data_IF_333286176024
#
_entry.id   IF_333286176024
#
_cell.length_a   1.000
_cell.length_b   1.000
_cell.length_c   1.000
_cell.angle_alpha   90.00
_cell.angle_beta   90.00
_cell.angle_gamma   90.00
#
_symmetry.space_group_name_H-M   'P 1'
#
loop_
_entity.id
_entity.type
_entity.pdbx_description
1 polymer ?
#
# COMPACT_ATOMS: atom_id res chain seq x y z
N UNK A 1 -19.55 18.02 31.12
CA UNK A 1 -19.18 18.76 29.93
C UNK A 1 -19.48 17.98 28.75
N UNK A 2 -20.10 16.74 28.59
CA UNK A 2 -20.10 15.80 27.31
C UNK A 2 -20.83 16.16 26.70
N UNK A 3 -21.83 17.02 26.84
CA UNK A 3 -22.94 17.58 26.15
C UNK A 3 -23.49 17.96 24.76
N UNK A 4 -22.63 19.06 24.97
CA UNK A 4 -21.76 20.21 23.82
C UNK A 4 -20.95 19.41 22.60
N UNK A 5 -20.13 18.28 22.90
CA UNK A 5 -19.30 17.74 21.98
C UNK A 5 -19.97 16.72 20.73
N UNK A 6 -21.06 15.73 21.41
CA UNK A 6 -21.85 15.91 20.02
C UNK A 6 -22.82 16.27 19.40
N UNK A 7 -22.75 17.61 19.58
CA UNK A 7 -23.89 18.91 18.25
C UNK A 7 -22.69 18.55 17.63
N UNK A 8 -21.25 19.75 18.01
CA UNK A 8 -20.16 20.37 17.32
C UNK A 8 -19.77 19.26 15.84
N UNK A 9 -19.34 17.43 16.66
CA UNK A 9 -19.27 16.54 15.85
C UNK A 9 -19.98 16.47 14.66
N UNK A 10 -21.26 16.53 14.97
CA UNK A 10 -22.53 16.12 14.03
C UNK A 10 -22.54 17.50 12.92
N UNK A 11 -22.30 18.73 13.39
CA UNK A 11 -22.43 19.68 12.74
C UNK A 11 -21.00 19.88 11.48
N UNK A 12 -20.15 19.02 12.03
CA UNK A 12 -18.71 19.06 11.87
C UNK A 12 -18.82 18.58 10.72
N UNK A 13 -19.55 16.97 10.64
CA UNK A 13 -19.95 15.93 9.93
C UNK A 13 -20.96 16.31 8.55
N UNK A 14 -22.35 16.80 8.76
CA UNK A 14 -23.01 17.65 7.76
C UNK A 14 -21.77 18.64 6.90
N UNK A 15 -21.64 19.44 7.78
CA UNK A 15 -20.52 20.60 6.80
C UNK A 15 -19.58 19.59 6.22
N UNK A 16 -18.88 18.88 6.35
CA UNK A 16 -18.10 18.07 5.90
C UNK A 16 -19.02 17.35 4.58
N UNK A 17 -19.56 16.65 4.31
CA UNK A 17 -20.55 16.18 3.68
C UNK A 17 -20.69 17.07 2.71
N UNK A 18 -21.59 17.94 2.78
CA UNK A 18 -21.90 18.87 2.04
C UNK A 18 -20.81 19.60 1.23
N UNK A 19 -19.68 20.54 1.96
CA UNK A 19 -18.93 20.71 0.95
C UNK A 19 -17.66 19.70 0.60
N UNK A 20 -17.70 18.24 0.50
CA UNK A 20 -17.36 17.20 -0.34
C UNK A 20 -18.46 16.98 -1.05
N UNK A 21 -19.66 17.13 -0.95
CA UNK A 21 -20.75 16.95 -2.10
C UNK A 21 -20.22 17.99 -3.30
N UNK A 22 -20.45 19.42 -2.87
CA UNK A 22 -20.36 20.23 -3.68
C UNK A 22 -18.75 20.11 -4.32
N UNK A 23 -17.78 20.24 -3.62
CA UNK A 23 -16.43 19.81 -4.15
C UNK A 23 -16.53 18.76 -5.61
N UNK A 24 -16.86 17.74 -5.29
CA UNK A 24 -17.35 16.61 -6.48
C UNK A 24 -18.31 17.08 -7.55
N UNK A 25 -18.52 18.32 -7.18
CA UNK A 25 -19.85 18.36 -8.73
C UNK A 25 -19.08 18.81 -9.87
N UNK A 26 -17.54 19.21 -9.60
CA UNK A 26 -16.69 19.86 -10.98
C UNK A 26 -16.15 18.33 -11.33
N UNK A 27 -15.94 18.31 -12.63
CA UNK A 27 -15.42 16.90 -13.66
C UNK A 27 -14.01 16.63 -13.01
N UNK A 28 -13.07 17.82 -13.10
CA UNK A 28 -11.60 17.93 -12.64
C UNK A 28 -11.59 17.40 -11.39
N UNK A 29 -12.22 18.07 -10.05
CA UNK A 29 -12.06 17.40 -8.24
C UNK A 29 -12.65 16.42 -8.65
N UNK A 30 -13.86 15.63 -9.39
CA UNK A 30 -13.48 14.63 -9.15
C UNK A 30 -12.34 13.50 -9.41
N UNK A 31 -11.79 13.74 -10.67
CA UNK A 31 -10.88 12.84 -11.46
C UNK A 31 -9.43 12.83 -10.60
N UNK A 32 -9.51 14.18 -9.75
CA UNK A 32 -8.62 14.22 -8.83
C UNK A 32 -8.62 13.34 -7.37
N UNK A 33 -9.67 13.78 -6.98
CA UNK A 33 -10.38 12.76 -5.71
C UNK A 33 -9.62 10.93 -5.80
N UNK A 34 -10.24 11.07 -7.22
CA UNK A 34 -10.35 9.45 -7.72
C UNK A 34 -8.83 9.21 -7.70
N UNK A 35 -7.80 9.72 -8.54
CA UNK A 35 -6.79 9.15 -8.94
C UNK A 35 -5.96 8.88 -7.16
N UNK A 36 -5.78 10.28 -6.45
CA UNK A 36 -5.35 9.98 -4.75
C UNK A 36 -5.70 9.06 -4.03
N UNK A 37 -7.59 8.85 -4.45
CA UNK A 37 -7.94 7.43 -3.66
C UNK A 37 -7.25 5.97 -4.36
N UNK A 38 -6.93 5.87 -5.29
CA UNK A 38 -6.85 5.09 -6.36
C UNK A 38 -5.46 4.57 -5.94
N UNK A 39 -4.40 6.09 -5.17
CA UNK A 39 -3.22 5.89 -5.16
C UNK A 39 -2.93 5.37 -3.71
N UNK A 40 -3.82 5.74 -2.95
CA UNK A 40 -3.59 5.37 -1.51
C UNK A 40 -4.15 4.31 -1.71
N UNK A 41 -5.24 3.33 -2.35
CA UNK A 41 -5.49 2.05 -2.36
C UNK A 41 -4.65 1.10 -2.74
N UNK A 42 -3.28 1.70 -3.48
CA UNK A 42 -2.34 0.85 -4.10
C UNK A 42 -1.25 0.90 -2.93
N UNK A 43 -1.11 1.72 -1.88
CA UNK A 43 -0.18 1.46 -1.08
C UNK A 43 -0.70 0.55 -0.09
N UNK A 44 -2.45 0.58 0.38
CA UNK A 44 -2.72 -0.58 1.06
C UNK A 44 -2.68 -1.89 0.38
N UNK A 45 -2.88 -2.13 -0.98
CA UNK A 45 -2.54 -3.14 -1.67
C UNK A 45 -1.37 -4.48 -1.11
N UNK A 46 -1.54 -5.41 -0.51
CA UNK A 46 -0.28 -6.28 -0.24
C UNK A 46 0.42 -6.54 -1.37
N UNK A 47 -0.52 -6.73 -2.76
CA UNK A 47 0.20 -7.06 -4.04
C UNK A 47 0.72 -6.00 -4.83
N UNK A 48 0.89 -5.00 -4.38
CA UNK A 48 1.92 -3.67 -4.24
C UNK A 48 3.02 -3.74 -4.10
N UNK A 49 2.81 -4.26 -2.34
CA UNK A 49 3.92 -3.93 -1.82
C UNK A 49 5.02 -5.57 -2.33
N UNK A 50 4.14 -7.07 -3.16
CA UNK A 50 5.16 -7.45 -3.34
C UNK A 50 6.15 -7.32 -4.91
N UNK A 51 5.10 -5.83 -5.53
CA UNK A 51 5.77 -5.83 -7.14
C UNK A 51 6.70 -4.45 -6.56
N UNK A 52 7.08 -3.97 -5.45
CA UNK A 52 7.85 -3.01 -5.26
C UNK A 52 9.34 -3.41 -5.38
N UNK A 53 9.70 -2.85 -6.41
CA UNK A 53 11.21 -3.43 -6.29
C UNK A 53 11.96 -4.90 -7.34
N UNK A 54 11.22 -5.20 -7.68
CA UNK A 54 10.81 -6.32 -9.06
C UNK A 54 10.85 -5.77 -10.45
N UNK A 55 11.59 -6.20 -11.29
CA UNK A 55 11.85 -5.76 -12.55
C UNK A 55 10.17 -6.39 -13.48
N UNK A 56 10.39 -5.27 -14.00
CA UNK A 56 8.60 -5.49 -15.06
C UNK A 56 8.65 -6.87 -15.81
N UNK A 57 10.34 -7.21 -16.41
CA UNK A 57 10.35 -8.28 -16.96
C UNK A 57 9.97 -9.94 -16.47
N UNK A 58 9.50 -10.78 -16.95
CA UNK A 58 9.33 -11.74 -15.71
C UNK A 58 10.72 -12.11 -15.86
N UNK A 59 11.59 -12.45 -16.78
CA UNK A 59 12.90 -13.21 -16.64
C UNK A 59 13.70 -12.41 -15.95
N UNK A 60 13.88 -11.34 -15.63
CA UNK A 60 14.30 -10.68 -14.69
C UNK A 60 14.12 -10.47 -13.80
N UNK A 61 12.53 -11.13 -13.38
CA UNK A 61 12.09 -10.73 -11.98
C UNK A 61 12.81 -12.73 -11.34
N UNK A 62 12.59 -13.64 -12.48
CA UNK A 62 13.13 -14.65 -12.22
C UNK A 62 14.59 -14.83 -11.93
N UNK A 63 15.86 -14.04 -12.70
CA UNK A 63 16.66 -14.56 -12.28
C UNK A 63 17.03 -13.87 -10.79
N UNK A 64 16.27 -11.89 -10.61
CA UNK A 64 16.24 -12.09 -9.24
C UNK A 64 16.14 -12.88 -8.06
N UNK A 65 15.28 -13.69 -8.29
CA UNK A 65 14.85 -14.63 -7.29
C UNK A 65 15.33 -15.87 -7.04
N UNK A 66 16.15 -16.37 -7.85
CA UNK A 66 16.97 -17.46 -8.26
C UNK A 66 18.40 -16.94 -7.55
N UNK A 67 18.92 -15.64 -7.52
CA UNK A 67 20.13 -15.65 -6.81
C UNK A 67 19.83 -15.31 -5.49
N UNK A 68 18.37 -14.79 -4.91
CA UNK A 68 17.79 -14.71 -3.68
C UNK A 68 18.43 -16.12 -3.04
N UNK A 69 17.68 -16.49 -3.35
CA UNK A 69 16.90 -18.36 -3.22
C UNK A 69 18.91 -18.96 -2.59
N UNK A 70 19.32 -18.42 -3.87
CA UNK A 70 20.93 -19.73 -3.67
C UNK A 70 21.91 -19.55 -2.88
N UNK A 71 21.62 -17.88 -2.65
CA UNK A 71 22.60 -17.14 -1.39
C UNK A 71 21.97 -17.74 0.05
N UNK A 72 20.64 -18.27 0.20
CA UNK A 72 19.77 -18.70 1.97
C UNK A 72 20.27 -20.36 1.12
N UNK A 73 20.18 -20.88 0.22
CA UNK A 73 20.98 -22.25 0.23
C UNK A 73 22.54 -22.44 0.59
N UNK A 74 23.53 -21.62 0.12
CA UNK A 74 24.60 -21.97 0.60
C UNK A 74 24.95 -21.85 1.90
N UNK A 75 24.45 -20.77 2.45
CA UNK A 75 24.05 -20.56 3.81
C UNK A 75 23.88 -21.54 5.12
N UNK A 76 22.52 -22.32 4.43
CA UNK A 76 22.27 -23.42 4.82
C UNK A 76 22.78 -24.53 5.07
N UNK A 77 23.19 -25.08 3.57
CA UNK A 77 24.35 -26.07 3.26
C UNK A 77 26.04 -26.42 4.21
N UNK A 78 26.24 -24.61 4.05
CA UNK A 78 27.69 -24.35 5.25
C UNK A 78 27.29 -24.83 6.59
N UNK A 79 26.45 -24.52 7.24
CA UNK A 79 25.84 -24.66 8.64
C UNK A 79 25.20 -25.99 9.17
N UNK A 80 25.04 -26.60 8.16
CA UNK A 80 24.59 -28.49 7.88
C UNK A 80 25.68 -29.07 8.04
N UNK A 81 27.24 -28.55 7.30
CA UNK A 81 28.28 -29.30 7.46
C UNK A 81 29.06 -28.73 8.10
N UNK A 82 28.96 -27.76 9.23
CA UNK A 82 29.49 -27.21 10.05
C UNK A 82 29.01 -28.07 11.25
N UNK A 83 27.56 -28.42 11.76
CA UNK A 83 26.95 -29.41 12.30
C UNK A 83 27.32 -30.97 12.29
N UNK A 84 27.56 -31.22 11.36
CA UNK A 84 27.90 -32.64 11.18
C UNK A 84 29.30 -32.85 11.10
N UNK A 85 30.36 -31.82 11.58
CA UNK A 85 31.63 -31.90 12.06
C UNK A 85 31.76 -31.85 13.42
#
# INVERSE_FOLDING_TARGET
MLRGMGKLTKLAGAAGLVAGAAYLTKEENRKKVKNRIDEAIRVFNPDYKKELGKPADIDDAEMVSEGAMTSVQYYNQYQEDKSQQ
#
